data_IF_285085767807
#
_entry.id   IF_285085767807
#
_cell.length_a   1.000
_cell.length_b   1.000
_cell.length_c   1.000
_cell.angle_alpha   90.00
_cell.angle_beta   90.00
_cell.angle_gamma   90.00
#
_symmetry.space_group_name_H-M   'P 1'
#
loop_
_entity.id
_entity.type
_entity.pdbx_description
1 polymer ?
#
# COMPACT_ATOMS: atom_id res chain seq x y z
N UNK A 1 4.70 -53.89 7.42
CA UNK A 1 5.33 -53.19 5.85
C UNK A 1 4.96 -51.72 6.87
N UNK A 2 5.84 -50.83 6.71
CA UNK A 2 5.73 -49.36 6.99
C UNK A 2 5.71 -48.88 5.35
N UNK A 3 5.10 -48.66 4.85
CA UNK A 3 5.45 -47.10 3.79
C UNK A 3 6.06 -46.42 4.28
N UNK A 4 7.35 -46.41 3.90
CA UNK A 4 8.30 -45.26 4.06
C UNK A 4 7.50 -44.45 2.51
N UNK A 5 6.89 -43.69 2.77
CA UNK A 5 6.19 -42.36 2.09
C UNK A 5 8.04 -41.61 1.99
N UNK A 6 8.82 -41.50 0.68
CA UNK A 6 9.58 -40.60 0.55
C UNK A 6 8.98 -39.63 0.58
N UNK A 7 8.85 -38.42 1.20
CA UNK A 7 8.62 -37.20 1.35
C UNK A 7 9.44 -36.58 0.32
N UNK A 8 8.93 -36.21 -1.04
CA UNK A 8 9.44 -34.91 -1.51
C UNK A 8 9.92 -33.80 -1.27
N UNK A 9 10.44 -32.92 -1.90
CA UNK A 9 10.41 -31.18 -1.32
C UNK A 9 9.19 -30.70 -0.76
N UNK A 10 9.70 -30.04 0.39
CA UNK A 10 8.67 -29.68 1.02
C UNK A 10 8.89 -28.07 1.17
N UNK A 11 8.15 -26.90 0.82
CA UNK A 11 8.34 -25.56 1.24
C UNK A 11 7.79 -26.02 2.85
N UNK A 12 9.00 -25.03 3.36
CA UNK A 12 8.97 -24.49 4.80
C UNK A 12 8.23 -23.01 5.25
N UNK A 13 8.89 -22.42 4.16
CA UNK A 13 8.15 -21.02 4.66
C UNK A 13 8.44 -19.93 3.69
N UNK A 14 7.10 -19.17 3.00
CA UNK A 14 6.95 -18.70 1.88
C UNK A 14 6.73 -17.07 2.70
N UNK A 15 7.48 -15.94 1.80
CA UNK A 15 7.37 -14.78 2.76
C UNK A 15 7.73 -13.71 1.33
N UNK A 16 6.26 -13.32 1.57
CA UNK A 16 6.21 -12.15 0.33
C UNK A 16 5.54 -11.23 1.02
N UNK A 17 5.73 -9.90 0.39
CA UNK A 17 4.84 -9.00 0.60
C UNK A 17 3.75 -8.86 0.31
N UNK A 18 2.55 -8.41 0.62
CA UNK A 18 1.29 -8.30 0.21
C UNK A 18 1.15 -6.57 -0.32
N UNK A 19 1.70 -5.75 -0.25
CA UNK A 19 1.80 -4.68 -0.39
C UNK A 19 3.29 -3.93 -0.28
N UNK A 20 3.63 -3.53 -1.75
CA UNK A 20 4.94 -2.82 -1.72
C UNK A 20 4.89 -1.37 -2.22
N UNK A 21 5.17 -0.65 -1.59
CA UNK A 21 5.47 1.01 -1.44
C UNK A 21 6.57 1.50 -2.61
N UNK A 22 6.55 1.76 -3.35
CA UNK A 22 7.71 2.51 -4.54
C UNK A 22 8.34 3.22 -3.61
N UNK A 23 7.54 4.09 -3.35
CA UNK A 23 7.28 5.83 -2.23
C UNK A 23 8.98 5.56 -1.40
N UNK A 24 8.86 4.19 -0.22
CA UNK A 24 9.80 3.97 0.69
C UNK A 24 10.53 2.77 0.40
N UNK A 25 10.44 2.17 -0.84
CA UNK A 25 11.03 0.76 -0.89
C UNK A 25 11.91 0.58 -1.93
N UNK A 26 12.90 0.34 -2.31
CA UNK A 26 13.60 -0.26 -3.18
C UNK A 26 13.64 -1.72 -4.07
N UNK A 27 13.77 -2.42 -2.94
CA UNK A 27 14.11 -3.67 -3.04
C UNK A 27 13.06 -4.75 -2.89
N UNK A 28 12.37 -5.21 -3.87
CA UNK A 28 10.95 -6.55 -3.69
C UNK A 28 11.88 -7.52 -3.11
N UNK A 29 11.53 -8.33 -2.24
CA UNK A 29 11.97 -9.40 -1.75
C UNK A 29 10.73 -10.92 -1.59
N UNK A 30 11.40 -12.33 -2.57
CA UNK A 30 10.09 -12.96 -2.51
C UNK A 30 11.21 -13.72 -2.14
N UNK A 31 10.84 -14.58 -0.91
CA UNK A 31 11.88 -15.55 -0.49
C UNK A 31 10.60 -16.67 -0.41
N UNK A 32 11.08 -18.37 -0.42
CA UNK A 32 10.83 -19.12 -0.70
C UNK A 32 11.27 -20.41 0.16
N UNK A 33 11.84 -20.74 1.40
CA UNK A 33 12.60 -21.57 2.01
C UNK A 33 11.93 -22.80 2.33
N UNK A 34 12.48 -24.27 1.76
CA UNK A 34 12.29 -25.28 1.79
C UNK A 34 13.05 -26.06 2.59
N UNK A 35 12.97 -27.26 2.31
CA UNK A 35 13.70 -28.67 3.13
C UNK A 35 13.49 -29.70 2.04
N UNK A 36 14.57 -29.98 1.95
CA UNK A 36 14.89 -30.92 1.07
C UNK A 36 16.00 -32.32 1.83
N UNK A 37 15.66 -33.67 1.13
CA UNK A 37 16.51 -34.73 1.35
C UNK A 37 17.48 -35.14 0.28
N UNK A 38 18.18 -36.39 0.69
CA UNK A 38 18.69 -37.07 -0.15
C UNK A 38 18.27 -37.91 -1.78
N UNK A 39 17.09 -37.63 -1.52
CA UNK A 39 15.97 -38.36 -2.24
C UNK A 39 15.47 -37.20 -3.07
N UNK A 40 15.52 -35.90 -3.08
CA UNK A 40 15.18 -34.71 -4.12
C UNK A 40 16.66 -34.80 -5.15
N UNK A 41 16.60 -35.76 -5.63
CA UNK A 41 17.37 -35.35 -6.85
C UNK A 41 17.06 -34.52 -7.95
N UNK A 42 17.52 -33.73 -8.88
CA UNK A 42 17.40 -32.91 -9.80
C UNK A 42 16.68 -31.87 -9.24
N UNK A 43 17.00 -31.62 -7.79
CA UNK A 43 16.37 -30.14 -7.62
C UNK A 43 16.13 -29.08 -8.43
N UNK A 44 15.08 -28.33 -8.67
CA UNK A 44 14.50 -27.16 -9.38
C UNK A 44 14.35 -26.15 -8.44
N UNK A 45 14.15 -24.81 -8.48
CA UNK A 45 13.67 -23.56 -7.81
C UNK A 45 13.11 -22.83 -8.74
N UNK A 46 11.48 -22.94 -8.99
CA UNK A 46 11.07 -21.85 -10.18
C UNK A 46 10.15 -20.97 -9.66
N UNK A 47 10.59 -19.15 -9.72
CA UNK A 47 9.34 -18.93 -9.45
C UNK A 47 8.81 -18.13 -11.05
N UNK A 48 7.34 -18.27 -10.75
CA UNK A 48 6.26 -17.83 -11.56
C UNK A 48 5.83 -16.36 -11.70
N UNK A 49 5.13 -15.45 -12.29
CA UNK A 49 4.08 -14.60 -12.26
C UNK A 49 3.14 -14.49 -13.18
N UNK A 50 2.37 -14.40 -12.30
CA UNK A 50 0.85 -14.44 -12.89
C UNK A 50 0.64 -15.78 -13.44
N UNK A 51 -0.31 -15.83 -14.84
CA UNK A 51 -0.35 -16.87 -15.57
C UNK A 51 0.48 -17.37 -17.07
N UNK A 52 1.67 -16.55 -16.70
CA UNK A 52 2.90 -16.98 -17.45
C UNK A 52 3.59 -18.37 -17.46
N UNK A 53 3.62 -19.05 -18.33
CA UNK A 53 3.81 -20.57 -18.19
C UNK A 53 5.34 -20.79 -18.15
N UNK A 54 6.05 -19.57 -18.54
CA UNK A 54 7.58 -20.09 -18.60
C UNK A 54 7.81 -19.33 -16.74
N UNK A 55 8.64 -19.64 -16.24
CA UNK A 55 9.11 -19.42 -15.02
C UNK A 55 9.66 -17.43 -15.20
N UNK A 56 9.82 -16.64 -14.29
CA UNK A 56 10.52 -15.30 -14.38
C UNK A 56 12.16 -15.97 -13.73
N UNK A 57 12.07 -16.44 -13.31
CA UNK A 57 13.64 -17.15 -12.39
C UNK A 57 13.65 -18.61 -11.92
N UNK A 58 14.66 -19.42 -12.55
CA UNK A 58 14.75 -20.64 -11.98
C UNK A 58 16.58 -20.52 -11.28
N UNK A 59 16.20 -21.46 -10.30
CA UNK A 59 17.84 -21.75 -9.92
C UNK A 59 17.89 -23.48 -10.39
N UNK A 60 19.17 -24.07 -10.39
CA UNK A 60 19.30 -25.40 -10.66
C UNK A 60 21.14 -25.76 -9.83
N UNK A 61 20.57 -25.84 -8.86
CA UNK A 61 22.06 -25.97 -7.92
C UNK A 61 22.62 -27.20 -8.02
N UNK A 62 22.30 -28.31 -8.84
CA UNK A 62 23.68 -29.33 -9.39
C UNK A 62 24.48 -28.35 -10.59
N UNK A 63 23.76 -27.69 -11.37
CA UNK A 63 24.51 -27.12 -12.19
C UNK A 63 25.06 -26.14 -12.03
N UNK A 64 24.85 -25.37 -11.09
CA UNK A 64 24.92 -24.00 -10.50
C UNK A 64 24.49 -22.70 -11.87
N UNK A 65 23.50 -23.39 -12.45
CA UNK A 65 23.27 -22.09 -13.45
C UNK A 65 21.34 -21.85 -12.64
N UNK A 66 21.66 -20.50 -13.21
CA UNK A 66 20.20 -19.32 -12.65
C UNK A 66 19.85 -19.04 -14.40
N UNK A 67 18.53 -18.73 -14.52
CA UNK A 67 18.47 -18.64 -15.71
C UNK A 67 16.77 -17.27 -14.96
N UNK A 68 16.94 -16.24 -15.62
CA UNK A 68 16.01 -14.99 -15.82
C UNK A 68 15.15 -14.62 -16.91
N UNK A 69 13.99 -14.79 -16.84
CA UNK A 69 13.37 -13.95 -18.09
C UNK A 69 13.26 -13.00 -18.47
N UNK A 70 13.96 -12.27 -19.40
CA UNK A 70 14.11 -10.97 -19.87
C UNK A 70 13.08 -9.84 -19.94
N UNK A 71 12.19 -10.08 -19.44
CA UNK A 71 11.17 -9.30 -19.09
C UNK A 71 11.43 -8.62 -17.41
N UNK A 72 12.21 -9.67 -16.54
CA UNK A 72 12.70 -9.04 -15.36
C UNK A 72 14.27 -8.59 -15.48
N UNK A 73 14.72 -9.23 -15.92
CA UNK A 73 16.69 -9.53 -16.28
C UNK A 73 17.33 -7.59 -15.96
N UNK A 74 16.30 -6.59 -16.08
CA UNK A 74 17.12 -5.26 -16.00
C UNK A 74 16.66 -5.25 -14.18
N UNK A 75 15.74 -5.75 -13.81
CA UNK A 75 15.56 -4.77 -12.39
C UNK A 75 16.35 -6.94 -11.04
N UNK A 76 16.13 -7.60 -11.78
CA UNK A 76 16.67 -8.73 -11.15
C UNK A 76 18.06 -8.52 -10.31
N UNK A 77 18.21 -8.71 -9.22
CA UNK A 77 19.64 -8.81 -8.86
C UNK A 77 20.06 -10.57 -8.48
N UNK A 78 21.01 -10.61 -9.64
CA UNK A 78 22.05 -11.72 -9.57
C UNK A 78 23.06 -11.82 -8.50
N UNK A 79 23.25 -10.97 -7.77
CA UNK A 79 24.41 -11.04 -6.68
C UNK A 79 23.58 -11.52 -5.65
N UNK A 80 21.77 -11.77 -5.39
CA UNK A 80 21.60 -11.59 -3.99
C UNK A 80 21.76 -12.96 -3.93
N UNK A 81 22.14 -13.34 -2.29
CA UNK A 81 22.57 -14.86 -1.74
C UNK A 81 21.19 -14.70 -0.86
N UNK A 82 20.77 -16.01 -0.15
CA UNK A 82 19.98 -15.93 0.52
C UNK A 82 20.37 -16.86 1.70
N UNK A 83 20.78 -17.69 1.17
CA UNK A 83 21.88 -18.99 2.47
C UNK A 83 23.33 -18.90 1.92
N UNK A 84 23.83 -18.41 2.13
CA UNK A 84 25.65 -18.66 1.78
C UNK A 84 25.93 -19.86 2.13
N UNK A 85 24.95 -20.81 3.23
CA UNK A 85 25.33 -21.94 4.35
C UNK A 85 25.49 -23.21 3.25
N UNK A 86 24.37 -22.92 2.67
CA UNK A 86 23.95 -24.01 1.65
C UNK A 86 23.46 -24.03 -0.11
N UNK A 87 24.35 -24.40 -0.35
CA UNK A 87 24.93 -24.63 -1.70
C UNK A 87 23.69 -24.57 -2.74
N UNK A 88 22.51 -25.67 -1.59
CA UNK A 88 20.99 -26.07 -3.09
C UNK A 88 20.07 -24.93 -2.59
N UNK A 89 19.91 -24.25 -1.24
CA UNK A 89 18.94 -22.95 -1.06
C UNK A 89 19.77 -21.40 -1.12
N UNK A 90 20.83 -21.76 -1.55
CA UNK A 90 21.75 -20.29 -2.08
C UNK A 90 21.43 -19.19 -2.29
N UNK A 91 20.13 -19.50 -3.85
CA UNK A 91 19.47 -18.78 -4.66
C UNK A 91 18.03 -19.13 -4.53
N UNK A 92 17.33 -19.33 -3.65
CA UNK A 92 16.28 -20.03 -3.65
C UNK A 92 15.40 -18.56 -3.69
N UNK A 93 15.76 -17.16 -2.94
CA UNK A 93 14.92 -16.08 -2.89
C UNK A 93 15.27 -15.31 -4.01
N UNK A 94 14.40 -14.30 -4.65
CA UNK A 94 14.47 -13.50 -5.84
C UNK A 94 14.39 -11.84 -5.04
N UNK A 95 15.82 -11.30 -5.77
CA UNK A 95 15.65 -9.80 -5.40
C UNK A 95 14.76 -9.06 -6.12
N UNK A 96 14.12 -8.09 -6.30
CA UNK A 96 13.80 -7.27 -7.84
C UNK A 96 13.72 -5.62 -7.29
N UNK A 97 15.11 -5.26 -7.90
CA UNK A 97 15.40 -3.38 -8.10
C UNK A 97 14.43 -2.73 -8.46
N UNK A 98 14.16 -1.75 -7.67
CA UNK A 98 13.09 -0.85 -8.20
C UNK A 98 11.89 -1.53 -9.40
N UNK A 99 11.49 -2.32 -8.53
CA UNK A 99 10.19 -2.65 -9.19
C UNK A 99 8.96 -2.01 -10.09
N UNK A 100 8.58 -2.04 -10.75
CA UNK A 100 7.42 -1.43 -11.72
C UNK A 100 5.86 -1.57 -11.23
N UNK A 101 5.17 -0.35 -11.46
CA UNK A 101 4.06 -1.43 -11.22
C UNK A 101 3.35 -2.32 -11.62
N UNK A 102 3.52 -2.28 -12.61
CA UNK A 102 3.05 -3.57 -14.09
C UNK A 102 3.69 -4.87 -13.49
N UNK A 103 4.41 -5.26 -12.32
CA UNK A 103 4.76 -6.08 -12.10
C UNK A 103 4.25 -6.81 -10.71
N UNK A 104 3.19 -5.98 -10.22
CA UNK A 104 1.86 -6.55 -9.28
C UNK A 104 1.32 -7.72 -9.85
N UNK A 105 1.02 -8.36 -9.40
CA UNK A 105 0.69 -9.90 -9.58
C UNK A 105 0.84 -11.00 -8.80
N UNK A 106 0.25 -12.27 -8.98
CA UNK A 106 0.55 -13.52 -8.32
C UNK A 106 2.27 -13.88 -8.52
N UNK A 107 2.81 -13.93 -7.20
CA UNK A 107 4.27 -15.20 -7.77
C UNK A 107 4.07 -16.66 -6.91
N UNK A 108 4.28 -17.42 -8.15
CA UNK A 108 4.14 -18.64 -7.48
C UNK A 108 5.90 -19.02 -7.20
N UNK A 109 6.19 -19.65 -6.30
CA UNK A 109 7.78 -20.36 -6.02
C UNK A 109 7.20 -22.18 -6.12
N UNK A 110 8.01 -22.15 -7.22
CA UNK A 110 8.00 -23.58 -7.01
C UNK A 110 8.87 -24.84 -6.92
N UNK A 111 8.92 -25.71 -6.04
CA UNK A 111 10.45 -26.27 -6.18
C UNK A 111 10.13 -27.80 -6.24
N UNK A 112 10.78 -28.33 -7.08
CA UNK A 112 10.63 -29.58 -8.11
C UNK A 112 11.65 -30.42 -8.27
N UNK A 113 12.06 -31.75 -7.73
CA UNK A 113 12.65 -32.79 -7.53
C UNK A 113 12.09 -34.16 -8.02
N UNK A 114 13.41 -35.09 -8.73
CA UNK A 114 12.33 -36.58 -9.05
C UNK A 114 11.36 -37.17 -7.82
N UNK A 115 11.38 -36.44 -6.75
CA UNK A 115 10.86 -37.43 -5.38
C UNK A 115 9.60 -36.59 -5.77
N UNK A 116 9.46 -35.30 -5.84
CA UNK A 116 8.47 -34.46 -5.82
C UNK A 116 8.53 -33.16 -5.69
N UNK A 117 7.52 -32.37 -5.17
CA UNK A 117 6.50 -31.02 -5.84
C UNK A 117 6.15 -30.21 -4.93
N UNK A 118 6.63 -29.57 -3.99
CA UNK A 118 5.97 -28.30 -3.47
C UNK A 118 5.99 -26.65 -4.00
N UNK A 119 4.58 -26.15 -3.99
CA UNK A 119 4.47 -25.02 -4.61
C UNK A 119 3.27 -24.03 -3.69
N UNK A 120 4.03 -22.64 -3.84
CA UNK A 120 2.86 -21.99 -3.23
C UNK A 120 3.20 -20.40 -3.64
N UNK A 121 1.73 -20.22 -3.75
CA UNK A 121 1.48 -18.81 -4.14
C UNK A 121 1.05 -17.46 -3.56
N UNK A 122 0.98 -16.36 -3.79
CA UNK A 122 0.29 -15.35 -2.91
C UNK A 122 0.37 -14.17 -3.74
N UNK A 123 -0.06 -12.87 -3.76
CA UNK A 123 -0.16 -11.49 -4.80
C UNK A 123 0.59 -10.84 -3.96
N UNK A 124 1.72 -10.03 -4.92
CA UNK A 124 2.27 -8.44 -4.36
C UNK A 124 1.46 -7.62 -5.36
N UNK A 125 0.90 -6.33 -4.52
CA UNK A 125 0.16 -5.23 -4.84
C UNK A 125 1.04 -4.16 -5.16
N UNK A 126 1.51 -3.44 -5.42
CA UNK A 126 2.62 -2.84 -5.66
C UNK A 126 2.39 -1.27 -6.17
N UNK A 127 2.61 -0.44 -5.18
CA UNK A 127 1.97 1.14 -5.76
C UNK A 127 2.76 1.99 -5.00
N UNK A 128 2.75 3.65 -5.13
CA UNK A 128 3.26 4.22 -4.57
C UNK A 128 2.91 5.71 -4.18
N UNK A 129 3.03 5.59 -2.86
CA UNK A 129 2.30 6.52 -1.82
C UNK A 129 2.73 8.58 -2.17
N UNK A 130 1.82 8.73 -1.77
CA UNK A 130 1.98 10.23 -2.21
C UNK A 130 3.13 10.92 -1.38
N UNK A 131 4.23 11.83 -2.99
CA UNK A 131 5.06 12.62 -2.03
C UNK A 131 4.66 13.33 -1.77
N UNK A 132 3.94 14.02 -1.99
CA UNK A 132 3.07 15.49 -1.11
C UNK A 132 1.66 15.09 -0.87
N UNK A 133 1.28 15.50 0.29
CA UNK A 133 -0.05 15.06 0.35
C UNK A 133 -0.54 16.68 1.45
N UNK A 134 -1.29 18.05 0.31
CA UNK A 134 -1.52 19.08 1.29
C UNK A 134 -3.35 19.25 1.32
N UNK A 135 -3.02 20.34 2.39
CA UNK A 135 -4.97 20.43 2.50
C UNK A 135 -4.54 22.28 3.12
N UNK A 136 -5.07 22.96 2.37
CA UNK A 136 -4.43 24.53 2.82
C UNK A 136 -6.23 25.07 2.50
N UNK A 137 -5.91 26.21 2.80
CA UNK A 137 -6.75 27.18 2.81
C UNK A 137 -6.63 28.52 2.00
N UNK A 138 -7.51 29.21 0.98
CA UNK A 138 -6.88 30.57 0.62
C UNK A 138 -7.86 31.52 0.08
N UNK A 139 -8.02 32.78 1.59
CA UNK A 139 -9.33 33.65 0.93
C UNK A 139 -9.52 34.43 0.16
N UNK A 140 -10.48 34.93 -0.68
CA UNK A 140 -10.30 35.65 -1.60
C UNK A 140 -10.87 36.97 -0.93
N UNK A 141 -10.32 38.44 -0.53
CA UNK A 141 -11.08 39.20 0.06
C UNK A 141 -12.08 40.20 -0.98
N UNK A 142 -12.07 39.96 -2.36
CA UNK A 142 -12.62 40.77 -3.46
C UNK A 142 -14.09 39.94 -3.39
N UNK A 143 -14.36 38.88 -3.33
CA UNK A 143 -15.28 37.65 -3.32
C UNK A 143 -15.62 37.73 -1.89
N UNK A 144 -15.22 37.67 -0.27
CA UNK A 144 -14.84 36.91 0.79
C UNK A 144 -15.52 35.88 0.92
N UNK A 145 -14.95 34.81 -0.35
CA UNK A 145 -15.13 33.55 -0.60
C UNK A 145 -14.01 32.82 0.22
N UNK A 146 -14.03 31.39 1.18
CA UNK A 146 -12.66 30.76 1.29
C UNK A 146 -12.81 29.67 0.64
N UNK A 147 -11.64 29.32 -0.63
CA UNK A 147 -11.34 28.02 -0.94
C UNK A 147 -10.61 27.07 -0.03
N UNK A 148 -11.20 25.94 -0.03
CA UNK A 148 -10.44 24.59 0.69
C UNK A 148 -9.90 24.33 -0.58
N UNK A 149 -8.72 23.76 -0.56
CA UNK A 149 -8.01 22.88 -1.76
C UNK A 149 -7.20 21.58 -0.90
N UNK A 150 -7.65 20.36 -1.62
CA UNK A 150 -6.80 19.49 -1.01
C UNK A 150 -5.57 18.63 -2.44
N UNK A 151 -4.71 18.66 -2.09
CA UNK A 151 -4.13 17.84 -3.46
C UNK A 151 -3.21 16.78 -2.93
N UNK A 152 -2.50 15.90 -3.98
CA UNK A 152 -2.31 15.19 -3.40
C UNK A 152 -1.33 14.90 -4.95
N UNK A 153 0.36 14.52 -4.79
CA UNK A 153 1.12 14.12 -5.81
C UNK A 153 1.80 12.93 -5.61
N UNK A 154 2.10 13.06 -7.32
CA UNK A 154 3.05 11.52 -7.63
C UNK A 154 2.46 10.58 -6.67
N UNK A 155 1.08 10.03 -6.94
CA UNK A 155 0.49 8.79 -6.11
C UNK A 155 0.27 7.61 -7.70
N UNK A 156 0.35 6.21 -6.90
CA UNK A 156 -0.05 5.59 -7.97
C UNK A 156 -0.80 4.28 -7.16
N UNK A 157 -2.17 3.85 -7.60
CA UNK A 157 -2.43 3.72 -8.98
C UNK A 157 -3.47 5.65 -8.52
N UNK A 158 -4.41 5.60 -9.18
CA UNK A 158 -5.15 7.23 -9.14
C UNK A 158 -6.02 6.82 -7.96
N UNK A 159 -5.74 7.69 -6.60
CA UNK A 159 -6.22 7.26 -5.53
C UNK A 159 -7.66 8.06 -5.39
N UNK A 160 -8.38 7.51 -4.07
CA UNK A 160 -10.07 8.33 -3.72
C UNK A 160 -9.66 9.45 -3.03
N UNK A 161 -9.59 10.48 -3.18
CA UNK A 161 -9.75 11.89 -2.46
C UNK A 161 -11.33 12.06 -2.35
N UNK A 162 -11.49 12.26 -0.54
CA UNK A 162 -12.75 12.59 0.07
C UNK A 162 -12.84 13.60 0.30
N UNK A 163 -13.48 14.87 0.89
CA UNK A 163 -13.63 15.86 1.43
C UNK A 163 -14.85 16.06 2.62
N UNK A 164 -14.73 16.32 3.77
CA UNK A 164 -15.99 16.35 4.74
C UNK A 164 -15.97 17.20 5.66
N UNK A 165 -17.08 17.39 5.71
CA UNK A 165 -17.35 18.87 6.75
C UNK A 165 -17.88 17.85 7.57
N UNK A 166 -17.73 18.20 9.23
CA UNK A 166 -18.19 18.00 10.60
C UNK A 166 -18.16 19.06 11.33
N UNK A 167 -19.58 19.02 11.75
CA UNK A 167 -20.12 20.11 12.87
C UNK A 167 -19.66 19.68 14.42
N UNK A 168 -18.76 20.30 15.51
CA UNK A 168 -18.94 19.53 16.18
C UNK A 168 -19.44 20.98 17.31
N UNK A 169 -20.40 20.35 18.06
CA UNK A 169 -21.07 21.26 19.06
C UNK A 169 -20.65 21.60 20.68
N UNK A 170 -19.98 22.76 20.63
CA UNK A 170 -19.27 22.76 22.01
C UNK A 170 -20.39 22.92 23.04
N UNK A 171 -20.56 22.14 23.57
CA UNK A 171 -21.49 21.99 24.99
C UNK A 171 -20.47 22.96 26.17
N UNK A 172 -21.62 23.97 26.46
CA UNK A 172 -21.04 24.74 27.87
C UNK A 172 -20.51 23.51 28.97
N UNK A 173 -19.25 23.93 29.31
CA UNK A 173 -18.96 23.33 30.29
C UNK A 173 -19.73 23.73 31.57
N UNK A 174 -20.80 23.23 31.83
CA UNK A 174 -21.20 23.43 33.51
C UNK A 174 -20.35 23.57 33.90
N UNK A 175 -19.74 24.73 34.82
CA UNK A 175 -18.92 25.13 35.94
C UNK A 175 -19.57 24.49 37.01
N UNK A 176 -20.13 23.40 37.82
CA UNK A 176 -19.61 22.38 38.81
C UNK A 176 -18.34 21.81 39.42
N UNK A 177 -18.13 22.70 39.87
CA UNK A 177 -17.33 21.94 40.92
C UNK A 177 -17.81 21.23 41.86
N UNK A 178 -17.67 19.54 41.46
CA UNK A 178 -17.35 18.07 42.36
C UNK A 178 -17.12 16.77 41.77
N UNK A 179 -16.02 16.42 42.32
CA UNK A 179 -15.73 14.82 42.19
C UNK A 179 -15.36 14.08 41.15
N UNK A 180 -14.68 14.12 40.62
CA UNK A 180 -13.44 13.36 39.89
C UNK A 180 -13.97 11.66 40.39
N UNK A 181 -14.85 10.93 39.47
CA UNK A 181 -14.80 10.10 39.66
C UNK A 181 -14.53 9.09 38.03
N UNK A 182 -13.48 8.70 37.81
CA UNK A 182 -13.45 7.54 36.63
C UNK A 182 -14.77 7.34 35.97
N UNK A 183 -15.29 7.52 34.64
CA UNK A 183 -15.86 7.43 33.21
C UNK A 183 -15.29 8.06 32.37
N UNK A 184 -15.44 6.98 31.33
CA UNK A 184 -14.46 7.29 30.20
C UNK A 184 -15.25 7.49 29.71
N UNK A 185 -16.01 9.25 29.74
CA UNK A 185 -16.99 9.70 28.15
C UNK A 185 -16.20 9.54 26.84
N UNK A 186 -16.60 8.55 25.77
CA UNK A 186 -16.27 8.77 24.33
C UNK A 186 -17.62 9.71 23.93
N UNK A 187 -16.57 11.10 24.29
CA UNK A 187 -17.47 12.51 23.31
C UNK A 187 -17.54 11.80 22.08
N UNK A 188 -19.27 11.46 21.13
CA UNK A 188 -19.00 10.88 19.72
C UNK A 188 -19.90 11.87 19.54
N UNK A 189 -20.24 13.61 19.64
CA UNK A 189 -21.23 14.27 18.99
C UNK A 189 -20.48 14.87 17.90
N UNK A 190 -19.87 14.64 17.24
CA UNK A 190 -19.28 14.60 15.62
C UNK A 190 -20.46 13.74 14.15
N UNK A 191 -21.32 15.29 13.78
CA UNK A 191 -22.20 15.06 13.06
C UNK A 191 -21.76 15.47 11.37
N UNK A 192 -21.30 14.30 10.99
CA UNK A 192 -21.00 14.31 9.10
C UNK A 192 -21.83 14.91 8.51
N UNK A 193 -21.70 16.14 8.01
CA UNK A 193 -22.61 16.99 7.09
C UNK A 193 -23.03 16.64 5.69
N UNK A 194 -21.42 16.51 5.23
CA UNK A 194 -21.15 16.96 3.27
C UNK A 194 -20.06 15.73 3.27
N UNK A 195 -19.91 14.49 2.63
CA UNK A 195 -19.08 13.92 1.85
C UNK A 195 -18.91 14.18 0.70
N UNK A 196 -17.93 14.33 -0.33
CA UNK A 196 -17.83 14.50 -1.74
C UNK A 196 -16.54 13.64 -1.83
N UNK A 197 -17.27 12.18 -2.79
CA UNK A 197 -15.89 11.82 -3.23
C UNK A 197 -15.45 11.81 -4.96
N UNK A 198 -14.39 12.54 -4.87
CA UNK A 198 -13.59 12.42 -6.52
C UNK A 198 -14.65 13.60 -7.18
N UNK A 199 -15.97 13.89 -6.53
CA UNK A 199 -16.68 15.12 -6.72
C UNK A 199 -15.98 16.45 -7.42
N UNK A 200 -15.47 17.02 -8.43
CA UNK A 200 -15.09 18.48 -8.75
C UNK A 200 -13.73 17.78 -8.71
N UNK A 201 -13.23 17.03 -8.48
CA UNK A 201 -11.20 16.54 -8.76
C UNK A 201 -11.00 17.14 -9.93
N UNK A 202 -9.56 17.73 -9.90
CA UNK A 202 -9.15 18.06 -11.14
C UNK A 202 -7.87 16.87 -10.81
N UNK A 203 -7.71 15.59 -12.25
CA UNK A 203 -7.18 14.06 -12.32
C UNK A 203 -5.93 15.21 -13.21
N UNK A 204 -4.62 15.05 -12.79
CA UNK A 204 -4.03 15.06 -13.92
C UNK A 204 -2.35 13.42 -13.85
N UNK A 205 -2.26 13.09 -14.67
CA UNK A 205 -1.73 11.59 -15.11
C UNK A 205 -0.15 12.31 -15.78
N UNK A 206 0.77 11.94 -15.09
CA UNK A 206 2.44 11.99 -16.11
C UNK A 206 2.65 10.89 -16.90
N UNK A 207 2.41 11.01 -17.85
CA UNK A 207 2.54 9.89 -19.21
C UNK A 207 3.74 8.91 -18.62
N UNK A 208 4.68 10.09 -18.51
CA UNK A 208 6.23 9.02 -18.28
C UNK A 208 6.26 8.08 -17.03
N UNK A 209 5.65 8.15 -16.00
CA UNK A 209 6.08 7.74 -14.71
C UNK A 209 4.65 6.96 -14.18
N UNK A 210 3.78 7.56 -14.89
CA UNK A 210 2.16 6.83 -14.54
C UNK A 210 1.73 7.26 -13.15
N UNK A 211 2.33 8.35 -12.63
CA UNK A 211 2.12 8.78 -11.62
C UNK A 211 0.60 9.87 -11.67
N UNK A 212 0.29 10.00 -10.33
CA UNK A 212 -1.01 10.81 -10.60
C UNK A 212 -0.96 12.21 -9.31
N UNK A 213 -1.45 13.28 -9.86
CA UNK A 213 -1.62 14.27 -9.04
C UNK A 213 -3.58 14.49 -9.44
N UNK A 214 -3.60 14.77 -8.24
CA UNK A 214 -5.64 14.67 -7.49
C UNK A 214 -5.40 15.83 -6.92
N UNK A 215 -6.38 17.20 -7.13
CA UNK A 215 -6.92 17.87 -6.69
C UNK A 215 -8.47 18.22 -6.26
N UNK A 216 -8.85 18.32 -4.84
CA UNK A 216 -10.15 18.42 -4.77
C UNK A 216 -10.36 20.03 -3.96
N UNK A 217 -11.48 20.95 -4.43
CA UNK A 217 -11.37 22.15 -4.23
C UNK A 217 -13.00 22.32 -3.76
N UNK A 218 -13.39 23.13 -2.98
CA UNK A 218 -14.52 23.37 -2.49
C UNK A 218 -14.06 25.25 -1.66
N UNK A 219 -15.54 25.73 -2.25
CA UNK A 219 -15.70 27.07 -1.85
C UNK A 219 -16.88 27.54 -0.92
N UNK A 220 -16.18 27.91 0.20
CA UNK A 220 -17.18 28.55 1.23
C UNK A 220 -17.88 29.70 1.02
N UNK A 221 -19.07 29.85 0.91
CA UNK A 221 -19.28 31.50 0.11
C UNK A 221 -19.50 32.25 1.46
N UNK A 222 -19.09 33.65 0.75
CA UNK A 222 -19.28 34.58 2.04
C UNK A 222 -20.45 34.00 3.29
N UNK A 223 -21.67 34.61 3.05
CA UNK A 223 -22.71 34.41 3.78
C UNK A 223 -22.82 32.78 4.47
N UNK A 224 -22.34 31.74 4.23
CA UNK A 224 -22.13 30.83 4.74
C UNK A 224 -20.63 30.86 5.83
N UNK A 225 -19.75 31.44 5.72
CA UNK A 225 -18.71 31.75 6.57
C UNK A 225 -19.45 32.62 8.07
N UNK A 226 -20.23 33.91 7.68
CA UNK A 226 -21.07 34.34 8.57
C UNK A 226 -21.68 33.63 9.22
N UNK A 227 -22.47 32.63 8.87
CA UNK A 227 -23.24 31.72 9.30
C UNK A 227 -22.16 30.86 10.57
N UNK A 228 -21.29 30.78 10.14
CA UNK A 228 -20.69 29.62 10.89
C UNK A 228 -19.79 30.55 11.92
N UNK A 229 -19.66 31.84 11.91
CA UNK A 229 -19.08 32.83 13.48
C UNK A 229 -19.94 33.22 14.10
N UNK A 230 -21.21 32.57 13.69
CA UNK A 230 -22.44 33.15 14.57
C UNK A 230 -22.85 31.59 15.67
N UNK A 231 -22.42 30.79 15.18
CA UNK A 231 -22.88 29.27 16.16
C UNK A 231 -21.59 29.03 17.13
N UNK A 232 -21.56 28.53 18.19
CA UNK A 232 -21.38 28.43 19.11
C UNK A 232 -20.18 26.50 18.64
N UNK A 233 -20.03 26.74 17.28
CA UNK A 233 -19.47 25.46 16.64
C UNK A 233 -18.26 25.44 15.95
N UNK A 234 -17.15 24.25 16.36
CA UNK A 234 -16.11 24.16 15.42
C UNK A 234 -16.61 23.51 14.58
N UNK A 235 -16.24 24.09 12.61
CA UNK A 235 -16.35 23.62 11.76
C UNK A 235 -14.99 22.90 11.19
N UNK A 236 -15.08 22.20 11.14
CA UNK A 236 -13.87 20.84 10.69
C UNK A 236 -14.29 20.49 9.39
N UNK A 237 -13.52 20.50 8.29
CA UNK A 237 -13.14 19.90 7.19
C UNK A 237 -12.20 18.91 7.15
N UNK A 238 -12.02 17.78 6.79
CA UNK A 238 -11.60 16.76 6.25
C UNK A 238 -11.35 16.23 5.02
N UNK A 239 -9.69 16.01 4.57
CA UNK A 239 -8.97 15.52 3.58
C UNK A 239 -9.07 13.96 3.96
N UNK A 240 -9.45 13.05 3.03
CA UNK A 240 -8.76 11.76 3.39
C UNK A 240 -8.42 11.30 2.00
N UNK A 241 -7.15 10.84 2.14
CA UNK A 241 -6.39 10.41 0.97
C UNK A 241 -6.40 8.63 1.01
N UNK A 242 -7.65 7.86 0.20
CA UNK A 242 -6.76 6.31 0.37
C UNK A 242 -6.40 5.99 -0.89
N UNK A 243 -5.46 4.87 -1.31
CA UNK A 243 -5.28 4.02 -2.68
C UNK A 243 -5.78 3.07 -2.20
N UNK A 244 -6.59 2.91 -3.48
CA UNK A 244 -7.14 1.60 -3.92
C UNK A 244 -6.44 0.21 -3.90
N UNK A 245 -7.30 -0.89 -3.52
CA UNK A 245 -6.45 -2.54 -3.28
C UNK A 245 -5.59 -2.47 -2.05
N UNK A 246 -5.21 -1.21 -1.83
CA UNK A 246 -4.09 -1.17 -0.39
C UNK A 246 -4.82 -0.43 1.35
N UNK A 247 -4.47 -1.26 2.02
CA UNK A 247 -4.62 -0.06 3.46
C UNK A 247 -3.73 1.35 3.69
N UNK A 248 -3.50 1.88 3.26
CA UNK A 248 -3.26 3.15 2.89
C UNK A 248 -3.85 4.18 2.95
N UNK A 249 -4.06 4.96 3.98
CA UNK A 249 -5.18 6.38 3.98
C UNK A 249 -4.32 7.16 5.16
N UNK A 250 -4.15 8.39 4.37
CA UNK A 250 -3.99 9.72 5.46
C UNK A 250 -4.97 10.55 5.23
N UNK A 251 -4.94 10.95 6.35
CA UNK A 251 -5.93 12.43 6.74
C UNK A 251 -5.06 14.01 6.83
N UNK A 252 -5.54 14.86 6.15
CA UNK A 252 -5.62 16.26 7.06
C UNK A 252 -6.56 16.84 7.55
N UNK A 253 -6.97 17.62 8.37
CA UNK A 253 -8.14 18.56 8.80
C UNK A 253 -7.45 20.26 8.79
N UNK A 254 -8.61 21.02 8.31
CA UNK A 254 -8.78 22.62 8.65
C UNK A 254 -10.23 22.33 9.55
N UNK A 255 -9.15 23.45 10.69
CA UNK A 255 -10.63 23.54 11.67
C UNK A 255 -10.90 25.29 11.43
N UNK A 256 -12.12 25.44 11.21
CA UNK A 256 -12.74 26.87 11.13
C UNK A 256 -13.18 27.21 12.52
N UNK A 257 -12.66 28.62 13.33
CA UNK A 257 -13.04 28.48 14.49
C UNK A 257 -14.28 29.97 14.19
N UNK A 258 -15.21 29.78 15.26
CA UNK A 258 -16.27 30.88 15.01
C UNK A 258 -15.92 31.85 16.35
#
# INVERSE_FOLDING_TARGET
>A
ILSLVASGVQINRFVIPKYFDLSTNRDLLLDCDYIYNANDIKLVVRWFHNAIPEPIYQWIPEKRIRHVAEQFKQSFDMNYVSDATDPYTKFRAVRIRNPQPSMSGTYTCDISSLAGQSTHASSVYIYASPKSFDFYSKFNEERGDLQLECIAKDVYPLPVLTLSKHVHHISPTTDRTEKVTESSVTDNDETIIVSSQNESASIEMNANTSLYKISVKHIINRDDLLRTSTMRSQLVFECDLQIPNTNYRKRKRITLYS
#
